data_IF_490869405662
#
_entry.id   IF_490869405662
#
_cell.length_a   1.000
_cell.length_b   1.000
_cell.length_c   1.000
_cell.angle_alpha   90.00
_cell.angle_beta   90.00
_cell.angle_gamma   90.00
#
_symmetry.space_group_name_H-M   'P 1'
#
loop_
_entity.id
_entity.type
_entity.pdbx_description
1 polymer ?
#
# COMPACT_ATOMS: atom_id res chain seq x y z
N UNK A 1 11.77 9.41 14.06
CA UNK A 1 10.69 8.32 13.34
C UNK A 1 10.28 9.79 12.54
N UNK A 2 10.72 8.70 11.00
CA UNK A 2 10.51 9.76 9.96
C UNK A 2 8.51 9.67 9.18
N UNK A 3 8.15 10.64 9.58
CA UNK A 3 6.92 11.02 9.04
C UNK A 3 6.41 11.26 7.81
N UNK A 4 5.77 11.27 7.25
CA UNK A 4 4.99 11.29 5.94
C UNK A 4 4.85 13.02 5.97
N UNK A 5 5.20 13.71 5.13
CA UNK A 5 4.75 14.97 5.23
C UNK A 5 3.03 15.42 5.00
N UNK A 6 2.66 15.08 3.63
CA UNK A 6 1.22 14.84 3.33
C UNK A 6 0.55 13.41 3.95
N UNK A 7 0.27 13.63 5.05
CA UNK A 7 -0.79 12.18 5.60
C UNK A 7 -2.18 11.47 5.30
N UNK A 8 -2.55 12.86 4.15
CA UNK A 8 -4.11 12.32 3.80
C UNK A 8 -3.43 12.12 2.77
N UNK A 9 -3.06 12.53 1.76
CA UNK A 9 -2.54 11.91 0.25
C UNK A 9 -2.23 10.61 0.39
N UNK A 10 -1.22 10.08 1.69
CA UNK A 10 -0.53 8.89 1.46
C UNK A 10 -1.99 8.03 1.99
N UNK A 11 -2.62 8.58 2.84
CA UNK A 11 -3.35 7.61 3.62
C UNK A 11 -4.77 7.07 2.63
N UNK A 12 -5.49 8.32 1.57
CA UNK A 12 -6.09 8.41 0.17
C UNK A 12 -5.44 6.81 -0.84
N UNK A 13 -4.46 7.25 -0.79
CA UNK A 13 -3.61 6.35 -1.89
C UNK A 13 -3.80 4.46 -1.37
N UNK A 14 -3.56 4.69 -0.30
CA UNK A 14 -3.67 3.51 0.61
C UNK A 14 -4.68 2.71 0.60
N UNK A 15 -6.06 3.42 0.91
CA UNK A 15 -6.71 2.81 0.99
C UNK A 15 -7.46 2.33 -0.62
N UNK A 16 -6.92 3.43 -1.98
CA UNK A 16 -7.31 2.66 -2.94
C UNK A 16 -6.37 1.88 -3.47
N UNK A 17 -5.38 1.58 -3.02
CA UNK A 17 -4.55 0.22 -3.58
C UNK A 17 -5.15 -0.32 -2.57
N UNK A 18 -5.59 -0.87 -1.00
CA UNK A 18 -6.02 -1.95 -0.48
C UNK A 18 -6.79 -2.78 -1.26
N UNK A 19 -8.37 -2.56 -1.56
CA UNK A 19 -8.96 -2.77 -2.10
C UNK A 19 -8.41 -3.14 -3.56
N UNK A 20 -7.01 -3.08 -4.22
CA UNK A 20 -6.61 -3.90 -4.99
C UNK A 20 -5.85 -5.19 -4.44
N UNK A 21 -5.25 -4.85 -3.72
CA UNK A 21 -4.04 -5.42 -3.51
C UNK A 21 -4.06 -6.62 -1.73
N UNK A 22 -5.55 -6.15 -1.23
CA UNK A 22 -5.81 -7.14 -0.02
C UNK A 22 -7.13 -7.04 -0.10
N UNK A 23 -7.73 -7.72 -1.44
CA UNK A 23 -9.42 -7.61 -1.49
C UNK A 23 -10.25 -8.87 -0.28
N UNK A 24 -11.20 -8.33 0.15
CA UNK A 24 -11.89 -9.36 0.93
C UNK A 24 -12.11 -10.65 0.83
N UNK A 25 -12.44 -10.95 -0.77
CA UNK A 25 -12.97 -12.23 -0.87
C UNK A 25 -12.18 -13.14 -1.64
N UNK A 26 -12.43 -14.13 -1.07
CA UNK A 26 -11.11 -15.18 -1.23
C UNK A 26 -11.37 -15.25 -3.27
N UNK A 27 -12.17 -15.32 -3.94
CA UNK A 27 -11.84 -15.13 -5.25
C UNK A 27 -11.09 -14.31 -5.98
N UNK A 28 -11.50 -13.09 -5.95
CA UNK A 28 -10.01 -12.10 -5.90
C UNK A 28 -8.77 -11.99 -5.47
N UNK A 29 -8.62 -12.90 -4.22
CA UNK A 29 -7.13 -13.26 -3.55
C UNK A 29 -6.78 -14.50 -4.90
N UNK A 30 -7.50 -15.16 -4.84
CA UNK A 30 -6.90 -16.19 -5.98
C UNK A 30 -7.05 -15.36 -7.53
N UNK A 31 -7.25 -14.59 -8.13
CA UNK A 31 -7.00 -13.75 -9.13
C UNK A 31 -6.25 -13.01 -9.08
N UNK A 32 -5.74 -12.41 -7.90
CA UNK A 32 -4.81 -11.68 -7.42
C UNK A 32 -3.52 -12.41 -7.66
N UNK A 33 -3.26 -13.46 -6.86
CA UNK A 33 -1.95 -14.68 -6.96
C UNK A 33 -2.22 -15.21 -8.34
N UNK A 34 -3.21 -15.87 -8.59
CA UNK A 34 -2.88 -16.11 -10.09
C UNK A 34 -2.19 -15.12 -11.34
N UNK A 35 -2.49 -13.91 -11.17
CA UNK A 35 -1.62 -12.28 -12.13
C UNK A 35 -0.64 -12.72 -11.32
N UNK A 36 -0.06 -12.51 -10.16
CA UNK A 36 1.21 -12.16 -9.24
C UNK A 36 1.94 -13.05 -9.44
N UNK A 37 1.78 -14.75 -9.58
CA UNK A 37 2.66 -15.87 -9.28
C UNK A 37 2.76 -16.61 -10.35
N UNK A 38 1.10 -17.01 -10.63
CA UNK A 38 0.91 -18.75 -11.47
C UNK A 38 1.09 -18.38 -13.09
N UNK A 39 0.77 -16.80 -13.30
CA UNK A 39 0.72 -16.52 -14.78
C UNK A 39 2.15 -16.41 -14.52
N UNK A 40 2.93 -15.54 -14.50
CA UNK A 40 4.33 -15.79 -14.53
C UNK A 40 5.02 -16.72 -14.98
N UNK A 41 4.70 -17.64 -13.86
CA UNK A 41 5.40 -19.24 -13.66
C UNK A 41 5.34 -20.01 -14.86
N UNK A 42 4.18 -19.87 -15.27
CA UNK A 42 3.30 -20.78 -16.28
C UNK A 42 4.51 -20.14 -17.85
N UNK A 43 4.39 -18.61 -17.83
CA UNK A 43 4.74 -17.99 -18.86
C UNK A 43 6.62 -18.57 -19.34
N UNK A 44 7.14 -18.64 -18.09
CA UNK A 44 8.24 -19.42 -18.02
C UNK A 44 8.54 -20.37 -18.06
N UNK A 45 7.54 -21.24 -17.88
CA UNK A 45 7.49 -22.56 -18.15
C UNK A 45 7.82 -23.07 -19.75
N UNK A 46 6.47 -22.17 -20.25
CA UNK A 46 6.24 -22.00 -21.61
C UNK A 46 7.44 -21.84 -22.64
N UNK A 47 8.34 -21.03 -21.82
CA UNK A 47 9.72 -20.40 -22.36
C UNK A 47 10.39 -21.68 -23.13
N UNK A 48 10.34 -22.85 -21.59
CA UNK A 48 11.67 -23.40 -22.16
C UNK A 48 11.20 -24.79 -22.61
N UNK A 49 9.47 -24.67 -22.77
CA UNK A 49 9.18 -25.95 -24.07
C UNK A 49 9.12 -25.24 -25.47
N UNK A 50 9.49 -23.97 -25.60
CA UNK A 50 9.35 -23.46 -26.97
C UNK A 50 7.78 -22.77 -27.69
N UNK A 51 6.85 -22.94 -26.67
CA UNK A 51 5.64 -22.84 -27.22
C UNK A 51 4.88 -21.42 -26.72
N UNK A 52 5.80 -20.37 -26.69
CA UNK A 52 5.40 -19.13 -26.80
C UNK A 52 4.99 -18.25 -27.67
N UNK A 53 3.80 -17.99 -27.70
CA UNK A 53 3.25 -17.27 -29.03
C UNK A 53 3.63 -15.38 -27.94
N UNK A 54 4.76 -15.04 -28.25
CA UNK A 54 5.01 -13.31 -28.39
C UNK A 54 4.34 -12.28 -28.42
N UNK A 55 3.49 -12.48 -28.01
CA UNK A 55 2.68 -11.03 -28.09
C UNK A 55 1.34 -11.72 -26.62
N UNK A 56 0.92 -12.82 -26.41
CA UNK A 56 0.57 -13.40 -25.07
C UNK A 56 1.60 -13.31 -24.05
N UNK A 57 2.55 -13.59 -24.31
CA UNK A 57 3.85 -13.71 -23.71
C UNK A 57 4.02 -11.66 -22.74
N UNK A 58 4.33 -11.00 -23.89
CA UNK A 58 4.25 -9.57 -23.73
C UNK A 58 3.29 -8.93 -22.61
N UNK A 59 1.94 -9.36 -23.19
CA UNK A 59 0.71 -8.57 -22.58
C UNK A 59 0.73 -9.42 -20.86
N UNK A 60 0.68 -10.79 -20.59
CA UNK A 60 0.59 -11.05 -19.84
C UNK A 60 1.69 -10.47 -18.56
N UNK A 61 3.04 -10.41 -19.61
CA UNK A 61 4.32 -10.04 -18.59
C UNK A 61 4.39 -8.37 -18.09
N UNK A 62 3.43 -7.83 -19.20
CA UNK A 62 3.05 -6.37 -18.94
C UNK A 62 2.00 -6.28 -17.42
N UNK A 63 0.65 -7.01 -17.72
CA UNK A 63 -0.26 -7.47 -16.31
C UNK A 63 1.20 -7.91 -15.10
N UNK A 64 1.56 -8.63 -14.83
CA UNK A 64 2.28 -9.08 -14.04
C UNK A 64 2.73 -8.10 -13.54
N UNK A 65 3.78 -7.46 -14.28
CA UNK A 65 4.79 -6.40 -14.01
C UNK A 65 4.05 -5.16 -13.21
N UNK A 66 2.91 -4.61 -13.80
CA UNK A 66 1.71 -3.83 -13.39
C UNK A 66 1.22 -4.09 -11.59
N UNK A 67 0.45 -5.44 -11.28
CA UNK A 67 0.30 -6.05 -10.32
C UNK A 67 1.61 -6.11 -9.36
N UNK A 68 2.80 -6.59 -9.52
CA UNK A 68 3.93 -6.44 -8.68
C UNK A 68 3.84 -5.05 -7.94
N UNK A 69 4.07 -4.12 -9.25
CA UNK A 69 4.44 -2.46 -8.89
C UNK A 69 3.09 -1.90 -7.95
N UNK A 70 2.19 -2.27 -8.43
CA UNK A 70 1.07 -1.63 -7.68
C UNK A 70 0.85 -2.68 -6.24
N UNK A 71 1.48 -4.15 -6.07
CA UNK A 71 2.00 -4.58 -4.40
C UNK A 71 2.83 -4.16 -4.36
N UNK A 72 3.98 -3.92 -4.50
CA UNK A 72 5.04 -3.05 -4.05
C UNK A 72 4.75 -2.01 -3.44
N UNK A 73 4.33 -0.69 -3.76
CA UNK A 73 3.71 0.44 -3.91
C UNK A 73 3.11 -0.02 -1.89
N UNK A 74 1.59 -0.43 -2.32
CA UNK A 74 0.53 -1.09 -1.51
C UNK A 74 0.95 -1.83 0.05
N UNK A 75 2.63 -2.27 -0.17
CA UNK A 75 3.00 -2.78 0.87
C UNK A 75 3.91 -1.33 1.32
N UNK A 76 4.85 -0.58 0.81
CA UNK A 76 5.47 0.46 1.04
C UNK A 76 4.25 1.21 1.83
N UNK A 77 3.46 1.71 1.69
CA UNK A 77 2.11 2.58 1.94
C UNK A 77 1.60 2.25 3.54
N UNK A 78 1.67 0.38 3.24
CA UNK A 78 1.34 -0.33 4.90
C UNK A 78 2.24 -0.03 5.70
N UNK A 79 3.61 0.22 5.75
CA UNK A 79 4.80 0.28 6.59
C UNK A 79 4.46 1.35 7.28
N UNK A 80 4.25 2.54 5.64
CA UNK A 80 3.65 4.11 6.44
C UNK A 80 2.90 4.42 7.34
N UNK A 81 1.86 3.50 7.10
CA UNK A 81 0.32 3.64 7.93
C UNK A 81 0.67 3.37 9.44
N UNK A 82 1.56 2.29 9.21
CA UNK A 82 1.96 1.23 10.80
C UNK A 82 3.05 2.44 11.65
N UNK A 83 3.66 3.33 10.86
CA UNK A 83 4.34 4.20 11.30
C UNK A 83 3.99 5.54 11.83
N UNK A 84 2.45 5.77 11.18
CA UNK A 84 1.52 6.78 11.94
C UNK A 84 0.57 6.32 12.82
N UNK A 85 0.23 5.21 12.86
CA UNK A 85 -0.56 4.72 14.00
C UNK A 85 0.19 4.70 15.13
N UNK A 86 1.78 4.23 15.49
CA UNK A 86 2.39 4.18 15.68
C UNK A 86 2.67 5.29 16.61
N UNK A 87 3.10 6.58 16.16
CA UNK A 87 3.07 7.82 16.32
C UNK A 87 1.75 8.41 17.18
N UNK A 88 0.71 7.46 16.64
CA UNK A 88 -0.94 8.57 17.19
C UNK A 88 -0.83 7.93 18.16
N UNK A 89 -0.42 6.01 18.73
CA UNK A 89 -0.57 6.02 19.90
C UNK A 89 0.67 6.55 20.67
N UNK A 90 1.75 7.20 20.45
CA UNK A 90 2.78 7.48 21.30
C UNK A 90 2.50 9.08 21.66
N UNK A 91 1.39 9.81 21.15
CA UNK A 91 1.43 11.15 21.46
C UNK A 91 -0.26 11.02 22.13
N UNK A 92 -0.35 9.93 22.71
CA UNK A 92 -1.82 9.75 23.40
C UNK A 92 -2.92 9.57 22.86
N UNK A 93 -2.69 8.92 21.61
CA UNK A 93 -4.12 8.22 20.73
C UNK A 93 -4.31 9.18 19.95
N UNK A 94 -5.42 8.58 19.42
CA UNK A 94 -6.03 9.37 17.82
C UNK A 94 -7.37 10.44 18.86
N UNK A 95 -7.11 11.44 17.89
CA UNK A 95 -8.37 12.36 18.37
C UNK A 95 -9.91 12.05 17.76
N UNK A 96 -9.79 11.58 16.12
CA UNK A 96 -10.69 11.19 16.15
C UNK A 96 -11.24 10.03 15.66
N UNK A 97 -12.16 9.56 16.01
CA UNK A 97 -12.79 7.84 15.85
C UNK A 97 -13.29 7.77 14.88
N UNK A 98 -12.97 6.31 14.60
CA UNK A 98 -14.11 5.54 13.29
C UNK A 98 -14.42 4.10 13.51
N UNK A 99 -15.95 3.79 13.26
CA UNK A 99 -16.17 2.38 13.44
C UNK A 99 -15.63 1.59 12.09
N UNK A 100 -15.37 2.40 11.58
CA UNK A 100 -15.33 1.87 10.05
C UNK A 100 -13.77 1.54 9.78
N UNK A 101 -13.03 0.00 10.00
CA UNK A 101 -11.58 0.36 9.82
C UNK A 101 -11.29 0.17 8.07
N UNK A 102 -12.19 0.76 7.09
CA UNK A 102 -11.57 0.99 5.86
C UNK A 102 -11.22 2.50 6.04
N UNK A 103 -11.79 3.48 6.78
CA UNK A 103 -11.31 5.05 7.22
C UNK A 103 -10.25 5.18 8.35
N UNK A 104 -9.81 3.86 8.89
CA UNK A 104 -8.78 4.23 9.61
C UNK A 104 -7.79 4.91 9.68
N UNK A 105 -7.28 4.43 8.57
CA UNK A 105 -6.01 5.70 7.74
C UNK A 105 -6.31 7.02 8.20
N UNK A 106 -7.56 7.23 7.41
CA UNK A 106 -7.28 9.11 7.75
C UNK A 106 -7.17 9.52 9.54
N UNK A 107 -7.55 8.69 10.40
CA UNK A 107 -7.48 8.76 11.98
C UNK A 107 -6.07 8.67 12.11
N UNK A 108 -5.27 8.13 11.06
CA UNK A 108 -3.82 7.99 12.05
C UNK A 108 -3.16 9.35 10.91
N UNK A 109 -3.82 9.91 10.18
CA UNK A 109 -3.08 10.70 9.26
C UNK A 109 -3.74 12.28 9.74
N UNK A 110 -4.88 12.39 10.88
CA UNK A 110 -4.79 13.51 11.49
C UNK A 110 -4.56 13.66 12.53
N UNK A 111 -3.84 12.83 13.40
CA UNK A 111 -2.97 12.77 13.97
C UNK A 111 -1.31 13.14 14.08
N UNK A 112 -0.83 12.67 12.46
CA UNK A 112 -0.06 13.20 12.35
C UNK A 112 -0.06 14.63 11.81
N UNK A 113 -1.07 15.13 11.18
CA UNK A 113 -1.32 15.88 10.69
C UNK A 113 -1.23 17.45 11.48
N UNK A 114 -1.97 17.32 12.67
CA UNK A 114 -1.77 18.04 13.44
C UNK A 114 -0.46 17.94 14.64
N UNK A 115 0.38 17.22 14.45
CA UNK A 115 1.92 16.88 15.16
C UNK A 115 2.93 17.88 14.49
N UNK A 116 2.92 17.81 12.92
CA UNK A 116 3.16 18.78 11.93
C UNK A 116 2.58 20.03 12.15
N UNK A 117 1.99 20.51 11.80
CA UNK A 117 0.73 21.66 12.43
C UNK A 117 1.19 22.58 13.31
N UNK A 118 1.49 21.65 14.57
CA UNK A 118 1.81 22.02 15.96
C UNK A 118 3.36 22.27 16.10
N UNK A 119 4.51 21.59 15.34
CA UNK A 119 5.65 21.98 15.56
C UNK A 119 6.18 23.06 14.64
N UNK A 120 7.25 24.15 15.10
CA UNK A 120 7.77 25.30 14.34
C UNK A 120 8.14 24.99 13.41
N UNK A 121 8.08 25.91 12.20
CA UNK A 121 8.56 25.40 10.98
C UNK A 121 10.35 25.93 11.07
N UNK A 122 10.93 24.94 10.90
CA UNK A 122 12.29 24.77 11.29
C UNK A 122 12.97 24.89 12.87
N UNK A 123 12.36 24.00 13.47
CA UNK A 123 13.23 24.16 15.05
C UNK A 123 13.26 22.55 15.33
N UNK A 124 15.09 22.53 15.51
CA UNK A 124 15.08 21.34 16.31
C UNK A 124 14.32 21.28 17.71
N UNK A 125 14.35 20.12 17.94
CA UNK A 125 13.72 18.97 19.45
C UNK A 125 14.45 19.35 20.08
N UNK A 126 15.21 20.09 20.96
CA UNK A 126 16.19 20.36 21.99
C UNK A 126 15.24 19.85 23.19
N UNK A 127 16.28 18.38 23.61
CA UNK A 127 15.96 17.65 25.38
C UNK A 127 14.64 18.07 25.71
#
# INVERSE_FOLDING_TARGET
MDLPSKPFELAERYIQLRTKCAPESWADTAHLVSDMIIMPLILLFLAFVKGLDPMMTAMNGVKAYQAWREYIEYTHLRFEMQRMMLHCQAVGGPFIVTNDPKYMPYVFADAVQRWIAKAPPGGRLDG
#
